data_IF_798242902219
#
_entry.id   IF_798242902219
#
_cell.length_a   1.000
_cell.length_b   1.000
_cell.length_c   1.000
_cell.angle_alpha   90.00
_cell.angle_beta   90.00
_cell.angle_gamma   90.00
#
_symmetry.space_group_name_H-M   'P 1'
#
loop_
_entity.id
_entity.type
_entity.pdbx_description
1 polymer ?
#
# COMPACT_ATOMS: atom_id res chain seq x y z
N UNK A 1 26.47 17.32 -6.01
CA UNK A 1 26.55 18.18 -4.91
C UNK A 1 27.04 17.01 -3.84
N UNK A 2 27.71 16.35 -3.08
CA UNK A 2 27.27 15.09 -2.21
C UNK A 2 26.73 15.56 -0.82
N UNK A 3 25.57 15.29 -0.25
CA UNK A 3 25.27 15.79 0.98
C UNK A 3 25.90 15.86 1.87
N UNK A 4 27.18 14.49 2.02
CA UNK A 4 27.86 14.90 3.25
C UNK A 4 28.65 16.42 3.89
N UNK A 5 29.34 16.79 2.53
CA UNK A 5 30.28 17.72 2.48
C UNK A 5 29.52 19.27 3.16
N UNK A 6 28.43 19.13 2.43
CA UNK A 6 26.82 20.50 3.21
C UNK A 6 26.22 20.46 4.22
N UNK A 7 26.86 19.04 5.01
CA UNK A 7 26.01 19.07 6.46
C UNK A 7 27.33 19.89 7.22
N UNK A 8 28.27 19.53 6.78
CA UNK A 8 29.29 19.75 7.93
C UNK A 8 29.85 21.50 8.05
N UNK A 9 30.37 22.00 9.06
CA UNK A 9 30.09 23.16 9.56
C UNK A 9 31.78 23.88 8.57
N UNK A 10 31.99 25.39 8.66
CA UNK A 10 32.39 25.97 7.81
C UNK A 10 34.11 25.70 7.92
N UNK A 11 34.63 25.52 9.57
CA UNK A 11 35.59 25.08 10.48
C UNK A 11 36.01 23.61 9.98
N UNK A 12 35.43 22.92 9.86
CA UNK A 12 35.63 21.33 9.84
C UNK A 12 36.07 21.02 8.22
N UNK A 13 35.18 21.64 7.28
CA UNK A 13 35.54 22.12 5.63
C UNK A 13 36.84 22.47 5.84
N UNK A 14 37.03 23.49 6.12
CA UNK A 14 38.62 24.02 6.40
C UNK A 14 40.29 22.97 6.72
N UNK A 15 39.68 22.53 8.08
CA UNK A 15 40.45 21.24 8.42
C UNK A 15 40.40 20.14 7.60
N UNK A 16 39.29 19.64 7.22
CA UNK A 16 39.10 18.49 6.23
C UNK A 16 40.21 18.61 4.79
N UNK A 17 39.90 19.83 4.74
CA UNK A 17 41.32 20.70 3.47
C UNK A 17 42.03 20.48 3.27
N UNK A 18 42.80 20.88 4.66
CA UNK A 18 44.39 20.65 5.31
C UNK A 18 44.47 19.43 5.69
N UNK A 19 43.74 18.48 5.86
CA UNK A 19 44.06 16.99 5.87
C UNK A 19 43.88 16.54 4.30
N UNK A 20 43.23 16.88 3.60
CA UNK A 20 43.63 16.45 1.93
C UNK A 20 44.78 16.82 1.03
N UNK A 21 45.51 17.58 1.99
CA UNK A 21 46.44 18.47 1.10
C UNK A 21 46.44 19.47 0.87
N UNK A 22 45.33 20.29 0.82
CA UNK A 22 44.51 21.08 0.12
C UNK A 22 44.01 22.40 1.00
N UNK A 23 45.21 23.13 1.74
CA UNK A 23 44.74 24.46 2.41
C UNK A 23 44.10 25.28 1.55
N UNK A 24 42.28 25.81 2.00
CA UNK A 24 41.96 26.78 1.83
C UNK A 24 41.60 27.98 2.37
N UNK A 25 42.19 29.54 1.51
CA UNK A 25 41.98 30.53 2.56
C UNK A 25 40.47 30.53 3.28
N UNK A 26 40.61 31.47 4.19
CA UNK A 26 39.00 31.60 5.27
C UNK A 26 38.26 31.93 4.96
N UNK A 27 38.75 33.25 3.89
CA UNK A 27 37.54 34.07 3.62
C UNK A 27 36.90 33.51 2.13
N UNK A 28 37.34 32.47 1.91
CA UNK A 28 36.08 31.65 0.67
C UNK A 28 34.66 31.16 1.36
N UNK A 29 33.77 31.65 0.22
CA UNK A 29 32.41 31.18 0.73
C UNK A 29 32.23 29.58 0.83
N UNK A 30 31.10 29.22 1.78
CA UNK A 30 31.42 28.00 2.22
C UNK A 30 30.93 26.60 0.84
N UNK A 31 30.06 26.98 0.49
CA UNK A 31 29.47 26.50 -1.18
C UNK A 31 30.79 26.77 -2.43
N UNK A 32 31.77 27.70 -2.38
CA UNK A 32 33.24 27.30 -2.64
C UNK A 32 33.86 26.48 -2.46
N UNK A 33 33.68 26.32 -1.19
CA UNK A 33 34.75 25.39 -0.08
C UNK A 33 34.23 23.74 -0.27
N UNK A 34 33.00 24.43 -0.59
CA UNK A 34 32.64 22.09 -0.76
C UNK A 34 32.60 22.06 -1.99
N UNK A 35 32.50 22.83 -3.05
CA UNK A 35 32.92 22.35 -4.34
C UNK A 35 33.91 22.35 -4.67
N UNK A 36 35.12 23.04 -4.61
CA UNK A 36 36.31 22.40 -4.97
C UNK A 36 36.86 21.44 -4.10
N UNK A 37 36.97 21.37 -2.52
CA UNK A 37 36.80 19.90 -1.84
C UNK A 37 36.07 18.64 -2.91
N UNK A 38 35.04 18.51 -2.75
CA UNK A 38 34.08 17.27 -4.09
C UNK A 38 35.07 17.16 -5.25
N UNK A 39 35.48 18.23 -5.70
CA UNK A 39 36.33 18.06 -7.17
C UNK A 39 37.69 16.97 -6.97
N UNK A 40 38.24 17.62 -5.63
CA UNK A 40 39.09 17.04 -5.19
C UNK A 40 39.14 16.16 -5.26
N UNK A 41 38.61 15.42 -4.34
CA UNK A 41 38.21 14.08 -3.05
C UNK A 41 37.78 12.94 -4.61
N UNK A 42 36.93 13.68 -5.27
CA UNK A 42 36.95 13.07 -6.90
C UNK A 42 38.00 12.29 -7.60
N UNK A 43 38.92 13.25 -8.14
CA UNK A 43 40.19 13.20 -8.64
C UNK A 43 41.46 12.55 -7.78
N UNK A 44 40.98 12.24 -6.83
CA UNK A 44 42.18 11.57 -5.93
C UNK A 44 41.79 10.88 -4.90
N UNK A 45 40.45 10.08 -5.32
CA UNK A 45 39.87 8.82 -4.95
C UNK A 45 40.80 7.21 -4.23
N UNK A 46 42.05 7.23 -4.96
CA UNK A 46 42.88 5.87 -4.33
C UNK A 46 43.51 6.49 -3.79
N UNK A 47 43.99 7.67 -2.83
CA UNK A 47 44.98 8.03 -1.71
C UNK A 47 43.66 8.62 -0.61
N UNK A 48 42.59 9.07 -1.30
CA UNK A 48 41.96 9.78 0.19
C UNK A 48 41.49 9.10 0.54
N UNK A 49 40.64 7.50 0.14
CA UNK A 49 39.98 7.03 0.48
C UNK A 49 40.64 5.49 1.89
N UNK A 50 41.85 5.89 1.85
CA UNK A 50 42.39 4.96 3.25
C UNK A 50 43.05 6.24 3.99
N UNK A 51 42.24 7.22 3.97
CA UNK A 51 42.09 8.17 4.97
C UNK A 51 40.91 8.14 5.49
N UNK A 52 41.04 7.54 7.06
CA UNK A 52 39.52 7.39 8.38
C UNK A 52 38.88 8.88 8.18
N UNK A 53 39.51 9.93 7.69
CA UNK A 53 38.45 11.62 7.81
C UNK A 53 37.85 11.55 6.70
N UNK A 54 38.10 10.78 5.63
CA UNK A 54 36.80 10.57 4.61
C UNK A 54 36.37 9.23 4.16
N UNK A 55 36.10 8.29 4.89
CA UNK A 55 35.60 7.48 5.01
C UNK A 55 34.21 7.21 5.07
N UNK A 56 33.20 8.47 5.71
CA UNK A 56 32.03 8.86 5.57
C UNK A 56 31.53 9.38 4.08
N UNK A 57 32.47 10.31 3.78
CA UNK A 57 32.29 10.42 2.03
C UNK A 57 32.28 9.04 0.95
N UNK A 58 33.25 8.54 1.21
CA UNK A 58 34.04 7.07 0.48
C UNK A 58 32.42 6.42 0.43
N UNK A 59 32.23 6.19 1.65
CA UNK A 59 31.35 4.64 2.59
C UNK A 59 29.88 4.89 1.95
N UNK A 60 29.33 5.72 1.76
CA UNK A 60 28.11 6.10 0.87
C UNK A 60 27.64 5.52 -0.44
N UNK A 61 28.97 5.29 -0.87
CA UNK A 61 28.35 4.85 -2.39
C UNK A 61 28.89 3.37 -2.39
N UNK A 62 29.36 2.57 -1.54
CA UNK A 62 29.18 1.27 -1.19
C UNK A 62 28.34 0.18 -0.64
N UNK A 63 27.26 1.11 -0.82
CA UNK A 63 25.73 0.51 0.02
C UNK A 63 25.44 -0.22 -1.02
N UNK A 64 25.40 -1.57 -0.71
CA UNK A 64 24.87 -2.67 -1.80
C UNK A 64 23.37 -3.04 -1.23
N UNK A 65 22.32 -2.48 -1.84
CA UNK A 65 21.09 -2.45 -1.29
C UNK A 65 20.97 -4.16 -0.36
N UNK A 66 20.61 -4.13 1.05
CA UNK A 66 20.25 -5.44 1.71
C UNK A 66 20.87 -5.50 3.25
N UNK A 67 21.08 -4.35 3.89
CA UNK A 67 21.32 -4.77 5.13
C UNK A 67 21.18 -3.41 6.08
N UNK A 68 20.33 -3.51 7.10
CA UNK A 68 19.97 -2.74 8.04
C UNK A 68 20.90 -2.36 8.97
N UNK A 69 21.64 -1.45 9.18
CA UNK A 69 22.71 -1.37 10.29
C UNK A 69 21.58 -1.50 11.99
N UNK A 70 22.41 -1.74 12.57
CA UNK A 70 22.03 -1.98 13.79
C UNK A 70 22.26 -0.56 14.51
N UNK A 71 21.08 0.11 14.78
CA UNK A 71 21.58 1.15 16.00
C UNK A 71 22.04 0.60 16.91
N UNK A 72 23.17 1.18 17.75
CA UNK A 72 23.32 1.20 18.88
C UNK A 72 23.27 2.04 20.22
N UNK A 73 22.39 2.21 21.19
CA UNK A 73 21.84 3.40 21.80
C UNK A 73 22.95 4.30 22.24
N UNK A 74 22.64 5.40 22.76
CA UNK A 74 23.48 6.51 23.89
C UNK A 74 22.45 7.48 24.61
N UNK A 75 22.56 7.36 25.44
CA UNK A 75 22.10 7.77 26.68
C UNK A 75 22.19 9.03 26.98
N UNK A 76 21.36 10.44 26.87
CA UNK A 76 21.33 11.48 28.08
C UNK A 76 20.07 11.77 28.64
N UNK A 77 19.52 11.88 29.76
CA UNK A 77 18.31 12.02 30.43
C UNK A 77 17.85 13.36 30.00
N UNK A 78 16.22 12.83 30.92
CA UNK A 78 15.61 14.23 31.36
C UNK A 78 14.46 15.07 31.02
N UNK A 79 13.06 14.40 31.57
CA UNK A 79 12.19 15.44 31.96
C UNK A 79 11.24 16.08 30.74
N UNK A 80 9.54 15.81 30.98
CA UNK A 80 8.84 17.11 31.08
C UNK A 80 7.57 16.30 30.55
N UNK A 81 6.58 15.43 31.56
CA UNK A 81 5.00 16.16 31.07
C UNK A 81 4.09 15.59 29.92
N UNK A 82 3.18 14.16 30.59
CA UNK A 82 1.88 14.40 30.21
C UNK A 82 1.42 13.84 28.74
N UNK A 83 0.66 13.07 28.74
CA UNK A 83 -1.05 12.65 28.55
C UNK A 83 -0.46 11.29 27.67
N UNK A 84 -2.10 10.65 28.61
CA UNK A 84 -2.24 9.48 28.17
C UNK A 84 -3.64 9.46 27.32
N UNK A 85 -4.26 8.13 26.78
CA UNK A 85 -4.25 7.12 26.25
C UNK A 85 -4.98 6.57 25.51
N UNK A 86 -4.66 4.90 24.96
CA UNK A 86 -5.51 4.09 24.92
C UNK A 86 -5.31 2.29 24.53
N UNK A 87 -5.77 1.93 25.59
CA UNK A 87 -6.36 -0.04 24.93
C UNK A 87 -5.34 -1.02 24.59
N UNK A 88 -4.50 -1.68 25.82
CA UNK A 88 -4.91 -3.16 25.56
C UNK A 88 -5.98 -3.69 26.37
N UNK A 89 -6.31 -4.50 25.29
CA UNK A 89 -7.46 -5.36 26.10
C UNK A 89 -6.88 -6.65 25.82
N UNK A 90 -7.26 -7.69 26.84
CA UNK A 90 -7.04 -9.20 27.00
C UNK A 90 -6.47 -9.57 28.43
N UNK A 91 -7.30 -9.32 29.44
CA UNK A 91 -7.13 -10.99 30.01
C UNK A 91 -8.66 -10.28 31.48
N UNK A 92 -9.22 -11.34 31.63
CA UNK A 92 -9.49 -11.99 32.34
C UNK A 92 -10.81 -12.92 32.52
N UNK A 93 -10.66 -14.66 32.79
CA UNK A 93 -11.09 -15.70 33.77
C UNK A 93 -10.42 -16.55 34.58
N UNK A 94 -11.05 -16.11 35.94
CA UNK A 94 -10.39 -16.69 37.07
C UNK A 94 -10.59 -18.61 36.86
N UNK A 95 -9.70 -18.42 37.53
CA UNK A 95 -10.32 -19.60 38.83
C UNK A 95 -9.05 -20.28 39.56
N UNK A 96 -8.59 -20.32 41.10
CA UNK A 96 -8.67 -20.62 42.19
C UNK A 96 -7.33 -21.51 42.41
N UNK A 97 -6.68 -21.15 43.45
CA UNK A 97 -5.75 -21.88 44.07
C UNK A 97 -5.99 -23.11 45.12
N UNK A 98 -5.99 -24.03 45.26
CA UNK A 98 -5.83 -24.94 46.32
C UNK A 98 -5.09 -26.14 46.18
N UNK A 99 -4.20 -25.66 47.30
CA UNK A 99 -2.70 -26.63 47.87
C UNK A 99 -3.20 -27.81 48.15
N UNK A 100 -2.27 -28.89 47.70
CA UNK A 100 -1.89 -30.27 48.82
C UNK A 100 -0.31 -30.43 48.58
N UNK A 101 -0.12 -31.04 49.57
CA UNK A 101 1.59 -31.53 49.87
C UNK A 101 1.91 -32.83 49.05
N UNK A 102 3.52 -32.71 48.54
CA UNK A 102 4.28 -33.87 48.28
C UNK A 102 4.53 -35.15 49.30
N UNK A 103 4.79 -36.21 48.83
CA UNK A 103 6.16 -37.00 48.94
C UNK A 103 6.47 -37.67 47.76
N UNK A 104 8.48 -37.71 47.30
CA UNK A 104 8.65 -38.27 46.40
C UNK A 104 9.27 -39.51 46.82
N UNK A 105 9.14 -40.98 45.97
CA UNK A 105 10.12 -42.20 45.61
C UNK A 105 10.30 -42.57 44.52
N UNK A 106 11.18 -42.55 43.40
CA UNK A 106 11.98 -43.62 43.19
C UNK A 106 11.74 -44.48 42.20
N UNK A 107 12.76 -44.57 41.05
CA UNK A 107 12.94 -45.75 40.32
C UNK A 107 11.55 -46.49 39.19
N UNK A 108 12.08 -46.94 38.14
CA UNK A 108 13.21 -47.73 37.04
C UNK A 108 12.82 -47.29 35.72
N UNK A 109 13.70 -47.41 35.23
CA UNK A 109 13.85 -47.20 33.49
C UNK A 109 12.79 -48.84 32.26
N UNK A 110 12.00 -48.43 32.05
CA UNK A 110 11.72 -49.48 30.98
C UNK A 110 11.55 -49.15 29.59
N UNK A 111 11.78 -49.34 28.38
CA UNK A 111 10.94 -49.19 27.40
C UNK A 111 10.15 -50.01 27.46
N UNK A 112 8.82 -49.19 27.17
CA UNK A 112 7.74 -50.48 26.35
C UNK A 112 6.67 -49.26 25.40
N UNK A 113 6.56 -49.34 24.49
CA UNK A 113 5.60 -48.90 23.49
C UNK A 113 4.46 -50.22 23.67
N UNK A 114 3.45 -48.47 24.70
CA UNK A 114 2.05 -48.92 24.83
C UNK A 114 1.67 -48.07 24.48
N UNK A 115 0.30 -48.24 23.72
CA UNK A 115 -0.73 -47.45 23.47
C UNK A 115 -1.84 -47.09 24.86
N UNK A 116 -1.09 -46.46 25.81
CA UNK A 116 -1.45 -46.28 26.84
C UNK A 116 -2.69 -44.60 26.50
N UNK A 117 -4.26 -45.17 26.85
CA UNK A 117 -5.49 -43.96 26.72
C UNK A 117 -4.75 -43.19 27.55
N UNK A 118 -5.01 -41.97 27.38
CA UNK A 118 -4.53 -41.16 28.15
C UNK A 118 -5.27 -40.91 29.10
N UNK A 119 -4.92 -40.06 30.70
CA UNK A 119 -5.31 -40.61 32.07
C UNK A 119 -6.60 -39.40 32.10
N UNK A 120 -7.56 -39.90 31.84
CA UNK A 120 -8.91 -38.82 31.80
C UNK A 120 -9.25 -37.72 30.59
N UNK A 121 -10.13 -37.21 30.60
CA UNK A 121 -10.76 -36.62 28.95
C UNK A 121 -10.14 -35.00 29.00
N UNK A 122 -9.84 -34.67 30.87
CA UNK A 122 -9.63 -33.08 30.87
C UNK A 122 -8.01 -33.57 30.13
N UNK A 123 -7.36 -34.44 30.65
CA UNK A 123 -5.72 -34.26 30.21
C UNK A 123 -5.61 -34.21 28.88
N UNK A 124 -6.38 -34.90 27.57
CA UNK A 124 -6.31 -34.52 26.60
C UNK A 124 -6.33 -33.09 26.32
N UNK A 125 -8.07 -32.54 26.45
CA UNK A 125 -8.06 -31.25 26.69
C UNK A 125 -7.07 -30.31 26.70
N UNK A 126 -6.31 -30.73 28.25
CA UNK A 126 -5.22 -29.73 28.31
C UNK A 126 -4.24 -30.16 26.93
N UNK A 127 -3.62 -31.14 26.37
CA UNK A 127 -2.45 -31.70 25.33
C UNK A 127 -3.17 -31.38 24.42
N UNK A 128 -4.62 -31.36 23.88
CA UNK A 128 -5.25 -30.02 22.72
C UNK A 128 -4.75 -28.81 22.88
N UNK A 129 -5.26 -28.33 24.13
CA UNK A 129 -5.04 -26.76 24.52
C UNK A 129 -3.54 -26.00 24.00
N UNK A 130 -2.85 -26.66 24.21
CA UNK A 130 -1.17 -26.73 24.15
C UNK A 130 -0.82 -26.77 23.21
N UNK A 131 -1.00 -28.28 22.38
CA UNK A 131 -0.86 -28.11 20.86
C UNK A 131 -1.49 -26.95 19.76
N UNK A 132 -2.64 -26.96 20.31
CA UNK A 132 -3.59 -25.17 19.87
C UNK A 132 -2.25 -23.95 19.73
N UNK A 133 -1.99 -23.78 21.41
CA UNK A 133 -0.89 -22.76 21.60
C UNK A 133 0.17 -22.84 20.71
N UNK A 134 0.74 -24.18 21.03
CA UNK A 134 1.60 -24.16 20.17
C UNK A 134 1.96 -24.10 18.53
N UNK A 135 0.77 -24.41 17.86
CA UNK A 135 0.43 -23.84 16.91
C UNK A 135 0.06 -22.92 16.08
N UNK A 136 -0.67 -21.92 16.96
CA UNK A 136 -0.71 -20.05 16.83
C UNK A 136 0.35 -20.13 17.26
N UNK A 137 1.78 -19.75 18.26
CA UNK A 137 2.76 -19.64 18.17
C UNK A 137 4.09 -19.93 16.72
N UNK A 138 3.84 -21.19 16.44
CA UNK A 138 4.60 -20.99 15.26
C UNK A 138 3.95 -20.13 14.15
N UNK A 139 2.53 -20.39 13.73
CA UNK A 139 1.80 -19.36 12.58
C UNK A 139 2.42 -18.07 13.27
N UNK A 140 2.43 -17.42 14.32
CA UNK A 140 3.08 -16.42 14.77
C UNK A 140 4.08 -16.01 14.49
N UNK A 141 4.93 -16.50 15.22
CA UNK A 141 6.45 -16.76 14.57
C UNK A 141 6.69 -16.88 13.08
N UNK A 142 6.21 -17.79 12.34
CA UNK A 142 6.00 -17.69 10.33
C UNK A 142 5.83 -16.55 9.81
N UNK A 143 4.76 -15.88 10.48
CA UNK A 143 3.83 -14.80 9.87
C UNK A 143 4.47 -13.74 10.27
N UNK A 144 5.77 -13.54 11.58
CA UNK A 144 6.20 -12.20 11.98
C UNK A 144 7.25 -12.08 11.01
N UNK A 145 8.05 -13.38 11.15
CA UNK A 145 9.62 -13.29 9.94
C UNK A 145 8.68 -13.26 8.29
N UNK A 146 7.77 -13.51 7.92
CA UNK A 146 6.98 -13.63 6.75
C UNK A 146 6.76 -11.28 6.45
N UNK A 147 7.04 -11.46 5.34
CA UNK A 147 7.21 -10.27 5.26
C UNK A 147 5.51 -9.58 4.44
N UNK A 148 4.76 -11.11 5.08
CA UNK A 148 3.33 -10.44 5.07
C UNK A 148 2.74 -8.97 5.72
N UNK A 149 3.22 -8.84 7.06
CA UNK A 149 2.87 -7.43 7.69
C UNK A 149 3.18 -6.19 6.68
N UNK A 150 4.30 -6.46 6.35
CA UNK A 150 5.00 -5.56 5.59
C UNK A 150 4.29 -5.36 4.28
N UNK A 151 3.48 -6.23 3.70
CA UNK A 151 2.88 -5.97 2.07
C UNK A 151 1.66 -5.65 2.81
N UNK A 152 0.80 -5.92 4.03
CA UNK A 152 -0.25 -5.47 4.44
C UNK A 152 -0.50 -4.09 4.65
N UNK A 153 0.90 -3.59 5.62
CA UNK A 153 1.46 -2.28 5.98
C UNK A 153 0.99 -1.01 4.60
N UNK A 154 1.56 -1.70 3.11
CA UNK A 154 2.08 -1.27 2.11
C UNK A 154 0.96 -1.22 1.66
N UNK A 155 0.01 -2.07 1.38
CA UNK A 155 -1.54 -2.37 0.77
C UNK A 155 -2.16 -0.93 1.30
N UNK A 156 -2.11 -1.26 2.45
CA UNK A 156 -3.21 -0.42 3.41
C UNK A 156 -2.68 0.80 3.22
N UNK A 157 -1.81 1.73 3.09
CA UNK A 157 -0.97 2.74 2.94
C UNK A 157 -1.52 3.01 1.42
N UNK A 158 -1.18 2.42 0.41
CA UNK A 158 -1.43 2.57 -1.27
C UNK A 158 -2.74 2.52 -1.34
N UNK A 159 -4.26 1.54 -0.59
CA UNK A 159 -5.59 1.97 -0.77
C UNK A 159 -5.92 3.01 0.22
N UNK A 160 -5.19 3.50 0.96
CA UNK A 160 -5.61 5.03 2.01
C UNK A 160 -5.39 5.92 0.80
N UNK A 161 -4.62 5.86 -0.38
CA UNK A 161 -4.82 6.90 -0.74
C UNK A 161 -5.71 7.60 -2.01
N UNK A 162 -6.08 8.54 -2.55
CA UNK A 162 -7.46 9.27 -2.69
C UNK A 162 -7.40 8.69 -4.32
N UNK A 163 -6.13 8.61 -4.96
CA UNK A 163 -5.93 7.86 -6.34
C UNK A 163 -6.29 5.97 -6.20
N UNK A 164 -6.33 5.33 -4.97
CA UNK A 164 -6.92 4.24 -5.04
C UNK A 164 -8.29 4.16 -4.57
N UNK A 165 -8.83 4.94 -4.08
CA UNK A 165 -10.10 4.83 -3.75
C UNK A 165 -11.15 5.24 -4.88
N UNK A 166 -10.62 6.66 -5.72
CA UNK A 166 -11.20 7.18 -6.99
C UNK A 166 -11.12 5.42 -7.95
N UNK A 167 -9.92 4.73 -8.02
CA UNK A 167 -10.01 3.48 -8.89
C UNK A 167 -10.81 2.43 -8.59
N UNK A 168 -10.78 2.43 -7.27
CA UNK A 168 -11.77 1.04 -6.77
C UNK A 168 -13.07 1.49 -6.87
N UNK A 169 -13.63 2.51 -6.57
CA UNK A 169 -14.97 2.98 -7.44
C UNK A 169 -15.18 2.77 -8.92
N UNK A 170 -14.24 3.32 -9.79
CA UNK A 170 -14.77 3.48 -10.98
C UNK A 170 -14.05 1.77 -11.70
N UNK A 171 -13.60 1.14 -10.64
CA UNK A 171 -13.54 -0.42 -10.88
C UNK A 171 -14.96 -1.15 -10.52
N UNK A 172 -15.31 -0.94 -9.34
CA UNK A 172 -16.68 -0.85 -9.08
C UNK A 172 -18.00 -0.97 -10.03
N UNK A 173 -17.64 0.41 -10.75
CA UNK A 173 -19.15 0.66 -12.19
C UNK A 173 -18.16 -0.32 -13.05
N UNK A 174 -16.97 -0.41 -13.43
CA UNK A 174 -16.64 -1.38 -14.57
C UNK A 174 -17.10 -2.47 -14.45
N UNK A 175 -17.35 -3.33 -13.12
CA UNK A 175 -17.59 -4.81 -13.27
C UNK A 175 -18.74 -4.87 -12.88
N UNK A 176 -19.62 -4.21 -12.23
CA UNK A 176 -21.33 -3.95 -12.74
C UNK A 176 -21.77 -3.82 -13.78
N UNK A 177 -20.89 -2.65 -14.80
CA UNK A 177 -21.55 -2.89 -16.22
C UNK A 177 -20.72 -4.18 -16.93
N UNK A 178 -19.84 -4.92 -16.47
CA UNK A 178 -19.27 -6.02 -17.11
C UNK A 178 -20.22 -7.60 -16.98
N UNK A 179 -20.96 -7.94 -15.46
CA UNK A 179 -21.42 -8.58 -15.08
C UNK A 179 -22.94 -8.31 -15.90
N UNK A 180 -23.56 -7.41 -15.88
CA UNK A 180 -24.51 -7.15 -16.79
C UNK A 180 -24.47 -7.31 -18.22
N UNK A 181 -23.32 -7.01 -18.64
CA UNK A 181 -23.50 -7.03 -20.23
C UNK A 181 -23.00 -8.30 -21.12
N UNK A 182 -22.55 -9.75 -19.73
CA UNK A 182 -22.06 -10.50 -20.05
C UNK A 182 -23.08 -11.80 -19.12
N UNK A 183 -24.02 -11.87 -19.42
CA UNK A 183 -25.09 -12.68 -18.72
C UNK A 183 -24.13 -14.63 -19.21
N UNK A 184 -24.75 -14.48 -17.59
CA UNK A 184 -24.08 -16.25 -17.33
C UNK A 184 -24.85 -17.33 -18.06
N UNK A 185 -24.57 -17.66 -19.27
CA UNK A 185 -25.46 -18.88 -19.97
C UNK A 185 -25.10 -20.40 -19.62
N UNK A 186 -25.73 -21.07 -19.70
CA UNK A 186 -25.50 -22.95 -19.33
C UNK A 186 -24.48 -23.15 -20.37
N UNK A 187 -23.22 -23.76 -20.06
CA UNK A 187 -22.78 -24.42 -20.78
C UNK A 187 -22.47 -25.77 -21.23
N UNK A 188 -22.84 -26.32 -20.52
CA UNK A 188 -23.17 -28.05 -20.52
C UNK A 188 -23.15 -28.65 -18.87
N UNK A 189 -24.20 -29.49 -18.68
CA UNK A 189 -24.78 -29.95 -17.79
C UNK A 189 -23.46 -31.82 -17.20
N UNK A 190 -22.85 -31.30 -16.21
CA UNK A 190 -22.36 -32.16 -15.69
C UNK A 190 -22.96 -33.41 -15.39
N UNK A 191 -22.67 -34.49 -15.41
CA UNK A 191 -23.45 -35.65 -14.84
C UNK A 191 -22.12 -36.41 -14.32
N UNK A 192 -22.25 -36.53 -13.03
CA UNK A 192 -21.36 -37.44 -12.20
C UNK A 192 -21.87 -38.30 -11.38
N UNK A 193 -21.40 -39.68 -11.42
CA UNK A 193 -22.07 -40.69 -10.81
C UNK A 193 -21.32 -41.16 -9.52
N UNK A 194 -22.13 -40.39 -8.55
CA UNK A 194 -21.42 -40.54 -6.99
C UNK A 194 -21.56 -41.62 -6.29
N UNK A 195 -22.48 -41.92 -6.95
CA UNK A 195 -22.97 -43.70 -6.43
C UNK A 195 -23.58 -44.64 -7.54
N UNK A 196 -23.73 -45.62 -7.57
CA UNK A 196 -25.01 -46.56 -8.22
C UNK A 196 -26.77 -46.07 -8.07
N UNK A 197 -26.93 -45.47 -6.60
CA UNK A 197 -28.11 -44.73 -6.62
C UNK A 197 -28.18 -43.56 -6.47
N UNK A 198 -27.38 -42.81 -6.52
CA UNK A 198 -27.69 -41.23 -6.66
C UNK A 198 -26.47 -40.57 -8.22
N UNK A 199 -27.22 -40.20 -8.91
CA UNK A 199 -27.11 -39.12 -10.13
C UNK A 199 -27.71 -37.90 -9.75
N UNK A 200 -26.08 -37.20 -9.34
CA UNK A 200 -26.61 -35.20 -9.18
C UNK A 200 -25.95 -34.79 -10.88
N UNK A 201 -26.98 -34.08 -11.36
CA UNK A 201 -26.81 -33.32 -12.33
C UNK A 201 -26.22 -31.75 -11.85
N UNK A 202 -24.88 -31.45 -12.34
CA UNK A 202 -24.87 -30.06 -12.00
C UNK A 202 -24.61 -29.29 -12.91
N UNK A 203 -25.24 -28.30 -13.15
CA UNK A 203 -25.46 -27.44 -14.34
C UNK A 203 -24.01 -26.07 -14.49
N UNK A 204 -23.25 -26.77 -14.92
CA UNK A 204 -22.22 -25.13 -15.37
C UNK A 204 -22.25 -24.27 -16.33
N UNK A 205 -22.46 -23.09 -15.54
CA UNK A 205 -22.93 -21.98 -16.14
C UNK A 205 -21.24 -20.99 -16.33
N UNK A 206 -21.06 -20.32 -17.86
CA UNK A 206 -20.12 -19.70 -17.99
C UNK A 206 -20.44 -18.34 -18.67
N UNK A 207 -19.80 -17.60 -18.63
CA UNK A 207 -20.06 -16.13 -18.95
C UNK A 207 -20.06 -16.22 -20.93
N UNK A 208 -21.27 -15.48 -21.07
CA UNK A 208 -20.77 -15.79 -23.08
C UNK A 208 -19.88 -14.73 -23.62
N UNK A 209 -19.02 -15.23 -23.99
CA UNK A 209 -17.70 -14.93 -24.48
C UNK A 209 -18.14 -14.32 -25.91
N UNK A 210 -19.09 -14.91 -26.55
CA UNK A 210 -19.02 -14.73 -28.12
C UNK A 210 -19.40 -12.87 -28.47
N UNK A 211 -20.42 -12.47 -26.91
CA UNK A 211 -20.73 -11.20 -27.01
C UNK A 211 -19.52 -10.37 -27.56
N UNK A 212 -18.34 -10.60 -26.70
CA UNK A 212 -17.30 -9.71 -27.12
C UNK A 212 -16.41 -9.37 -28.74
N UNK A 213 -17.40 -10.09 -29.89
CA UNK A 213 -17.29 -10.44 -30.91
C UNK A 213 -18.44 -9.06 -31.24
N UNK A 214 -19.35 -9.00 -30.29
CA UNK A 214 -20.54 -8.26 -31.23
C UNK A 214 -20.17 -7.14 -30.81
N UNK A 215 -20.67 -5.79 -32.07
CA UNK A 215 -20.59 -4.53 -31.77
C UNK A 215 -21.19 -3.66 -30.51
N UNK A 216 -22.73 -4.16 -29.81
CA UNK A 216 -23.15 -4.38 -28.95
C UNK A 216 -21.97 -3.97 -27.61
N UNK A 217 -21.59 -5.13 -27.47
CA UNK A 217 -20.68 -5.07 -25.89
C UNK A 217 -19.50 -3.64 -26.12
N UNK A 218 -19.05 -3.49 -27.26
CA UNK A 218 -17.60 -2.67 -27.98
C UNK A 218 -18.33 -1.17 -27.47
N UNK A 219 -19.70 -0.82 -28.51
CA UNK A 219 -20.21 0.33 -27.84
C UNK A 219 -20.55 0.95 -26.64
N UNK A 220 -21.22 -0.08 -25.85
CA UNK A 220 -21.21 0.46 -24.46
C UNK A 220 -20.08 0.19 -23.02
N UNK A 221 -19.32 -0.31 -23.61
CA UNK A 221 -18.08 0.08 -22.98
C UNK A 221 -16.81 0.91 -23.41
N UNK A 222 -16.98 1.30 -24.50
CA UNK A 222 -16.32 2.69 -25.02
C UNK A 222 -17.33 4.05 -24.39
N UNK A 223 -18.29 3.42 -24.96
CA UNK A 223 -19.11 4.95 -24.01
C UNK A 223 -18.85 4.60 -22.71
N UNK A 224 -18.95 3.76 -21.87
CA UNK A 224 -18.86 4.51 -20.65
C UNK A 224 -17.01 4.65 -20.29
N UNK A 225 -16.05 3.87 -20.42
CA UNK A 225 -14.65 4.17 -20.69
C UNK A 225 -14.67 5.47 -21.35
N UNK A 226 -15.24 6.06 -22.44
CA UNK A 226 -15.28 7.37 -22.75
C UNK A 226 -15.46 8.60 -21.70
N UNK A 227 -16.55 8.13 -21.05
CA UNK A 227 -17.56 9.27 -19.90
C UNK A 227 -17.01 8.81 -18.73
N UNK A 228 -16.29 8.01 -18.26
CA UNK A 228 -16.01 7.68 -16.95
C UNK A 228 -14.56 7.95 -16.81
N UNK A 229 -13.66 7.45 -17.79
CA UNK A 229 -11.99 7.30 -17.68
C UNK A 229 -11.33 8.79 -18.90
N UNK A 230 -11.61 8.37 -19.85
CA UNK A 230 -11.02 8.99 -21.00
C UNK A 230 -10.75 10.52 -20.72
N UNK A 231 -12.66 11.14 -21.18
CA UNK A 231 -12.71 12.62 -21.46
C UNK A 231 -12.75 13.02 -19.52
N UNK A 232 -12.67 12.78 -18.48
CA UNK A 232 -12.23 13.33 -17.35
C UNK A 232 -11.06 13.11 -16.89
N UNK A 233 -10.48 12.11 -17.29
CA UNK A 233 -9.27 12.30 -17.48
C UNK A 233 -7.72 13.46 -18.14
N UNK A 234 -8.68 13.18 -19.21
CA UNK A 234 -7.99 14.51 -20.17
C UNK A 234 -8.23 16.14 -19.61
N UNK A 235 -9.29 15.83 -19.00
CA UNK A 235 -10.13 17.13 -18.48
C UNK A 235 -8.79 17.63 -17.45
N UNK A 236 -8.62 16.24 -16.27
CA UNK A 236 -7.85 16.58 -14.62
C UNK A 236 -6.16 16.47 -15.40
N UNK A 237 -5.84 16.23 -16.58
CA UNK A 237 -4.62 16.63 -16.98
C UNK A 237 -4.01 17.59 -17.20
N UNK A 238 -5.36 18.53 -18.10
CA UNK A 238 -4.80 19.99 -18.44
C UNK A 238 -5.30 21.28 -17.40
N UNK A 239 -6.49 20.51 -17.00
CA UNK A 239 -6.72 21.12 -15.54
C UNK A 239 -6.49 20.99 -14.21
N UNK A 240 -5.20 20.97 -13.84
CA UNK A 240 -4.23 20.52 -12.49
C UNK A 240 -4.91 21.45 -11.08
N UNK A 241 -5.77 21.60 -10.54
CA UNK A 241 -5.91 21.97 -9.38
C UNK A 241 -4.93 22.01 -8.25
N UNK A 242 -4.03 21.02 -8.17
CA UNK A 242 -3.31 20.52 -7.29
C UNK A 242 -1.72 20.43 -7.40
N UNK A 243 -1.26 22.07 -8.02
CA UNK A 243 -0.07 22.91 -7.75
C UNK A 243 0.64 23.19 -6.74
N UNK A 244 1.62 22.99 -6.07
CA UNK A 244 2.42 23.14 -5.51
C UNK A 244 3.52 24.28 -5.39
N UNK A 245 3.17 25.64 -5.07
CA UNK A 245 4.53 26.78 -5.74
C UNK A 245 5.16 26.06 -4.39
N UNK A 246 6.38 26.30 -5.20
CA UNK A 246 7.51 25.92 -4.02
C UNK A 246 8.47 27.20 -4.59
N UNK A 247 9.27 27.80 -3.67
CA UNK A 247 10.10 28.63 -3.84
C UNK A 247 11.76 28.00 -3.53
N UNK A 248 12.62 27.87 -4.24
CA UNK A 248 14.21 27.30 -3.92
C UNK A 248 14.63 28.39 -4.90
N UNK A 249 16.00 28.94 -3.75
CA UNK A 249 16.82 29.88 -4.59
C UNK A 249 16.53 31.11 -5.26
N UNK A 250 15.37 31.86 -4.42
CA UNK A 250 14.93 32.90 -5.08
C UNK A 250 14.12 32.62 -6.71
N UNK A 251 13.48 31.74 -6.92
CA UNK A 251 13.42 31.12 -8.09
C UNK A 251 11.82 30.19 -7.24
N UNK A 252 10.83 30.95 -7.84
CA UNK A 252 9.55 30.15 -7.87
C UNK A 252 9.15 29.27 -8.90
N UNK A 253 8.99 28.00 -8.42
CA UNK A 253 8.37 27.25 -9.75
C UNK A 253 7.53 26.28 -9.07
N UNK A 254 6.24 26.03 -10.08
CA UNK A 254 5.05 25.27 -9.50
C UNK A 254 5.17 23.32 -9.97
N UNK A 255 5.27 22.59 -9.14
CA UNK A 255 5.17 21.19 -9.04
C UNK A 255 4.22 21.18 -9.17
N UNK A 256 3.14 20.26 -9.79
CA UNK A 256 1.76 19.42 -9.74
C UNK A 256 2.13 18.25 -8.94
N UNK A 257 1.28 18.47 -7.54
CA UNK A 257 1.15 16.94 -6.82
C UNK A 257 1.21 15.93 -7.34
N UNK A 258 -0.15 16.08 -7.97
CA UNK A 258 -0.40 14.73 -8.72
C UNK A 258 -0.59 14.89 -11.27
N UNK A 259 -0.14 13.89 -11.36
CA UNK A 259 0.06 13.85 -12.93
C UNK A 259 -1.62 13.84 -13.15
N UNK A 260 -1.82 13.49 -12.75
CA UNK A 260 -3.89 13.52 -12.77
C UNK A 260 -4.52 14.16 -12.30
N UNK A 261 -5.27 15.37 -11.78
CA UNK A 261 -5.76 16.06 -10.63
C UNK A 261 -6.89 15.26 -9.91
N UNK A 262 -7.27 14.73 -8.90
CA UNK A 262 -8.18 13.92 -8.26
C UNK A 262 -9.42 14.72 -8.36
N UNK A 263 -9.38 15.96 -8.31
CA UNK A 263 -9.99 16.57 -7.93
C UNK A 263 -10.94 16.78 -9.10
N UNK A 264 -10.10 17.78 -10.01
CA UNK A 264 -10.86 18.07 -11.52
C UNK A 264 -11.62 16.63 -11.57
N UNK A 265 -10.94 15.37 -12.22
CA UNK A 265 -11.31 14.30 -12.43
C UNK A 265 -12.60 13.96 -11.96
N UNK A 266 -13.00 13.80 -10.83
CA UNK A 266 -14.35 13.86 -9.94
C UNK A 266 -14.90 14.91 -10.35
N UNK A 267 -14.97 15.99 -10.54
CA UNK A 267 -15.98 17.17 -11.08
C UNK A 267 -16.38 17.05 -12.68
N UNK A 268 -15.27 16.85 -12.97
CA UNK A 268 -15.65 16.60 -14.83
C UNK A 268 -15.88 15.50 -15.04
N UNK A 269 -16.12 13.96 -14.35
CA UNK A 269 -16.60 12.52 -14.33
C UNK A 269 -18.35 13.38 -13.85
N UNK A 270 -18.49 13.75 -12.95
CA UNK A 270 -19.66 14.28 -12.27
C UNK A 270 -20.88 15.07 -13.54
N UNK A 271 -19.95 16.17 -13.95
CA UNK A 271 -20.37 16.72 -14.99
C UNK A 271 -21.19 16.11 -16.15
N UNK A 272 -19.81 15.14 -16.63
CA UNK A 272 -19.94 14.42 -18.03
C UNK A 272 -21.25 12.94 -17.79
N UNK A 273 -21.00 13.15 -16.80
CA UNK A 273 -22.22 11.95 -16.23
C UNK A 273 -23.14 12.45 -16.16
N UNK A 274 -23.83 13.64 -15.54
CA UNK A 274 -24.94 14.10 -15.51
C UNK A 274 -25.27 14.94 -17.10
N UNK A 275 -24.37 15.25 -17.70
CA UNK A 275 -24.76 15.67 -18.94
C UNK A 275 -25.20 14.45 -20.14
N UNK A 276 -24.16 13.27 -19.82
CA UNK A 276 -24.79 12.04 -20.77
C UNK A 276 -26.15 11.57 -20.58
N UNK A 277 -26.03 10.98 -18.69
CA UNK A 277 -26.80 9.74 -17.97
C UNK A 277 -28.63 10.67 -17.77
N UNK A 278 -27.50 11.83 -17.04
CA UNK A 278 -28.94 12.27 -16.25
C UNK A 278 -29.97 13.47 -17.82
N UNK A 279 -29.39 14.32 -18.71
CA UNK A 279 -29.94 15.11 -19.63
C UNK A 279 -29.85 14.35 -20.64
N UNK A 280 -29.48 13.20 -21.30
CA UNK A 280 -29.11 12.53 -22.31
C UNK A 280 -28.55 12.99 -23.51
N UNK A 281 -27.73 13.91 -23.45
CA UNK A 281 -27.31 14.79 -24.32
C UNK A 281 -26.10 13.95 -25.20
N UNK A 282 -26.30 13.73 -26.28
CA UNK A 282 -25.49 12.24 -27.12
C UNK A 282 -24.35 13.20 -27.99
N UNK A 283 -24.56 14.26 -28.18
CA UNK A 283 -23.01 15.08 -28.96
C UNK A 283 -23.22 14.94 -30.13
N UNK A 284 -24.67 14.10 -30.85
CA UNK A 284 -25.23 13.68 -32.28
C UNK A 284 -24.14 12.48 -32.93
N UNK A 285 -23.25 12.02 -31.63
CA UNK A 285 -22.11 10.66 -31.97
C UNK A 285 -22.82 9.61 -31.41
N UNK A 286 -23.54 9.57 -29.86
CA UNK A 286 -24.10 8.70 -29.14
C UNK A 286 -25.26 8.43 -29.35
N UNK A 287 -25.57 7.08 -29.64
CA UNK A 287 -27.20 6.55 -29.67
C UNK A 287 -27.65 6.34 -28.43
N UNK A 288 -28.69 6.67 -28.22
CA UNK A 288 -29.67 6.75 -27.07
C UNK A 288 -29.96 5.50 -26.29
N UNK A 289 -29.99 4.69 -27.37
CA UNK A 289 -30.40 3.46 -26.58
C UNK A 289 -28.99 2.87 -25.78
N UNK A 290 -27.76 2.88 -26.33
CA UNK A 290 -26.64 2.84 -26.21
C UNK A 290 -26.22 3.33 -24.84
N UNK A 291 -27.03 4.75 -24.58
CA UNK A 291 -26.74 5.67 -23.04
C UNK A 291 -27.69 4.70 -22.20
N UNK A 292 -28.88 4.76 -22.32
CA UNK A 292 -30.06 4.23 -21.72
C UNK A 292 -29.51 2.66 -20.94
N UNK A 293 -28.95 1.79 -21.85
CA UNK A 293 -28.40 0.72 -21.45
C UNK A 293 -27.04 0.32 -20.34
N UNK A 294 -25.87 1.17 -21.12
CA UNK A 294 -25.35 1.49 -19.61
C UNK A 294 -25.53 2.48 -18.29
N UNK A 295 -26.90 3.27 -18.39
CA UNK A 295 -26.97 3.36 -16.87
C UNK A 295 -28.42 2.48 -16.69
N UNK A 296 -28.86 1.63 -17.49
CA UNK A 296 -29.02 0.47 -16.73
C UNK A 296 -28.20 -0.76 -16.55
N UNK A 297 -27.09 -0.97 -16.87
CA UNK A 297 -25.70 -1.71 -16.36
C UNK A 297 -25.58 -1.82 -15.08
N UNK A 298 -25.47 -0.56 -14.61
CA UNK A 298 -24.87 0.04 -13.40
C UNK A 298 -25.76 -0.41 -12.30
N UNK A 299 -25.21 -0.55 -11.27
CA UNK A 299 -25.97 -0.66 -9.77
C UNK A 299 -26.39 0.67 -10.07
N UNK A 300 -27.61 0.74 -9.34
CA UNK A 300 -27.83 2.37 -8.91
C UNK A 300 -27.97 3.53 -10.52
N UNK A 301 -28.26 2.93 -11.34
CA UNK A 301 -27.79 3.66 -12.75
C UNK A 301 -26.78 5.22 -12.66
N UNK A 302 -26.59 5.71 -13.16
CA UNK A 302 -25.80 7.58 -12.93
C UNK A 302 -25.60 7.65 -12.00
N UNK A 303 -26.85 7.51 -10.79
CA UNK A 303 -27.03 8.14 -9.23
C UNK A 303 -25.61 7.75 -8.89
N UNK A 304 -25.25 6.31 -8.74
CA UNK A 304 -24.11 5.91 -7.99
C UNK A 304 -22.98 6.01 -8.66
N UNK A 305 -22.67 6.69 -9.84
CA UNK A 305 -21.58 7.21 -10.55
C UNK A 305 -21.40 8.91 -9.85
N UNK A 306 -22.74 9.31 -9.77
CA UNK A 306 -22.56 10.47 -9.02
C UNK A 306 -21.74 10.62 -7.87
N UNK A 307 -22.39 9.79 -6.73
CA UNK A 307 -22.04 9.59 -5.11
C UNK A 307 -20.46 9.16 -5.23
N UNK A 308 -19.91 8.46 -6.36
CA UNK A 308 -18.85 7.99 -6.57
C UNK A 308 -17.82 9.24 -6.69
N UNK A 309 -18.51 10.26 -7.20
CA UNK A 309 -17.47 11.71 -7.68
C UNK A 309 -17.72 12.37 -7.03
N UNK A 310 -18.63 12.46 -5.70
CA UNK A 310 -18.66 13.43 -4.65
C UNK A 310 -17.99 12.88 -3.54
N UNK A 311 -17.58 11.36 -3.38
CA UNK A 311 -17.08 10.86 -2.68
C UNK A 311 -15.42 11.19 -2.88
N UNK A 312 -14.97 11.04 -4.39
CA UNK A 312 -13.65 11.87 -5.06
C UNK A 312 -13.48 12.75 -4.66
N UNK A 313 -14.67 13.54 -4.53
CA UNK A 313 -14.34 15.07 -4.17
C UNK A 313 -13.82 15.46 -3.28
N UNK A 314 -14.90 14.82 -2.07
CA UNK A 314 -14.50 14.98 -0.64
C UNK A 314 -13.48 14.28 -0.24
N UNK A 315 -12.84 13.21 -0.48
CA UNK A 315 -11.71 12.88 -0.84
C UNK A 315 -10.36 12.91 -0.59
N UNK A 316 -10.56 14.09 -1.83
CA UNK A 316 -9.17 14.60 -2.72
C UNK A 316 -8.93 16.18 -1.99
N UNK A 317 -10.32 17.05 -1.34
CA UNK A 317 -10.38 18.37 -0.72
C UNK A 317 -9.67 17.46 0.57
N UNK A 318 -10.04 16.96 1.59
CA UNK A 318 -9.25 16.60 2.94
C UNK A 318 -8.09 16.03 2.84
N UNK A 319 -7.56 15.15 1.77
CA UNK A 319 -6.14 14.96 1.34
C UNK A 319 -5.63 16.41 0.84
N UNK A 320 -6.19 17.29 0.20
CA UNK A 320 -5.16 18.79 -0.02
C UNK A 320 -5.57 19.67 1.15
N UNK A 321 -6.36 19.59 2.21
CA UNK A 321 -6.57 20.00 3.58
C UNK A 321 -5.83 19.82 4.83
N UNK A 322 -5.33 18.29 4.66
CA UNK A 322 -4.56 17.61 5.55
C UNK A 322 -3.13 18.29 5.47
N UNK A 323 -2.89 18.29 4.24
CA UNK A 323 -1.28 18.74 4.05
C UNK A 323 -1.12 20.12 3.90
N UNK A 324 -1.95 20.97 3.88
CA UNK A 324 -1.97 22.16 4.35
C UNK A 324 -1.36 23.16 5.93
#
# INVERSE_FOLDING_TARGET
>A
MTSWLSRQKKQTLLDLSKEAGFPQHKDTLKDDVIERLDDHLQKNVTELSSKLAFEPYYGSSRRTPGRPSASRPDASDEEGGMSSPTQAIVKSVSAVTTQATTPAAVRTPAATHSSALPPSPAYIAQEVEQRTLDFYDRIAVRFADSSIPETIKTVRENCSSVMAIQTALTFFEATSLQIHILPWKIAFPLKYDISPYARADYIVKLPDLFILLEGYFWSTTLLWATTSLFLPGLLAYFFNLSVKHVKKHGLAYDVPLYRIDPMTFNIAKALITSLVYSRGVTFAVLDHATVARVDRSIWGGYQSILVGCYVGILTSLYEAAQRK
#
